data_IF_969352740202
#
_entry.id   IF_969352740202
#
_cell.length_a   1.000
_cell.length_b   1.000
_cell.length_c   1.000
_cell.angle_alpha   90.00
_cell.angle_beta   90.00
_cell.angle_gamma   90.00
#
_symmetry.space_group_name_H-M   'P 1'
#
loop_
_entity.id
_entity.type
_entity.pdbx_description
1 polymer ?
#
# COMPACT_ATOMS: atom_id res chain seq x y z
N UNK A 1 -34.84 2.55 37.11
CA UNK A 1 -35.22 1.38 37.12
C UNK A 1 -36.65 2.03 36.07
N UNK A 2 -37.01 0.97 35.47
CA UNK A 2 -37.87 0.92 34.43
C UNK A 2 -39.05 0.02 34.87
N UNK A 3 -40.33 -0.11 35.37
CA UNK A 3 -41.24 -0.39 34.72
C UNK A 3 -41.32 -1.45 33.80
N UNK A 4 -42.19 -2.80 33.75
CA UNK A 4 -42.53 -3.66 33.12
C UNK A 4 -43.40 -2.64 32.07
N UNK A 5 -44.26 -2.16 32.21
CA UNK A 5 -45.29 -1.13 31.56
C UNK A 5 -44.10 -0.35 30.54
N UNK A 6 -43.16 0.51 30.99
CA UNK A 6 -42.25 1.31 30.30
C UNK A 6 -41.15 0.07 29.07
N UNK A 7 -40.90 -0.71 29.77
CA UNK A 7 -40.24 -1.24 29.15
C UNK A 7 -40.79 -2.15 27.60
N UNK A 8 -42.07 -2.66 28.02
CA UNK A 8 -42.97 -2.96 26.91
C UNK A 8 -43.22 -1.77 25.68
N UNK A 9 -43.41 -0.67 26.59
CA UNK A 9 -43.78 0.42 25.24
C UNK A 9 -42.24 0.69 24.42
N UNK A 10 -41.20 0.74 25.16
CA UNK A 10 -40.07 0.80 24.78
C UNK A 10 -39.71 -0.27 23.20
N UNK A 11 -40.05 -1.36 23.66
CA UNK A 11 -39.86 -2.57 22.67
C UNK A 11 -40.84 -2.54 21.59
N UNK A 12 -41.86 -1.88 21.33
CA UNK A 12 -43.03 -1.21 21.03
C UNK A 12 -42.42 -0.47 19.97
N UNK A 13 -42.25 0.68 20.38
CA UNK A 13 -41.67 2.41 19.70
C UNK A 13 -40.23 1.56 19.02
N UNK A 14 -39.59 1.02 19.31
CA UNK A 14 -38.68 0.56 19.08
C UNK A 14 -38.64 -0.27 17.32
N UNK A 15 -39.45 -1.50 17.54
CA UNK A 15 -40.29 -2.18 16.02
C UNK A 15 -41.34 -1.35 15.39
N UNK A 16 -41.94 -0.52 16.09
CA UNK A 16 -42.79 0.38 14.84
C UNK A 16 -41.68 1.42 14.17
N UNK A 17 -40.77 1.40 14.39
CA UNK A 17 -39.71 2.23 14.49
C UNK A 17 -38.43 1.88 13.20
N UNK A 18 -38.65 0.79 13.17
CA UNK A 18 -38.10 -0.75 12.44
C UNK A 18 -38.76 -0.60 11.10
N UNK A 19 -40.27 -0.57 11.92
CA UNK A 19 -40.91 -1.01 10.58
C UNK A 19 -41.31 0.43 9.62
N UNK A 20 -41.16 1.17 10.25
CA UNK A 20 -41.22 2.50 9.75
C UNK A 20 -40.26 2.66 8.53
N UNK A 21 -38.80 2.08 8.58
CA UNK A 21 -37.52 1.92 8.08
C UNK A 21 -36.62 3.40 8.29
N UNK A 22 -37.17 3.68 10.14
CA UNK A 22 -36.40 4.55 10.73
C UNK A 22 -35.07 4.19 11.07
N UNK A 23 -33.98 4.70 11.43
CA UNK A 23 -33.00 4.32 11.96
C UNK A 23 -33.03 4.96 13.66
N UNK A 24 -32.90 3.93 14.19
CA UNK A 24 -33.40 3.98 15.31
C UNK A 24 -32.09 4.27 16.46
N UNK A 25 -30.77 3.82 16.23
CA UNK A 25 -29.97 4.60 16.74
C UNK A 25 -29.10 6.03 17.04
N UNK A 26 -29.81 6.64 18.00
CA UNK A 26 -29.40 7.74 18.62
C UNK A 26 -28.04 7.34 19.40
N UNK A 27 -27.14 8.24 18.76
CA UNK A 27 -25.74 8.09 19.92
C UNK A 27 -26.09 8.60 20.79
N UNK A 28 -25.55 7.29 21.76
CA UNK A 28 -25.79 7.40 23.58
C UNK A 28 -25.20 8.67 24.03
N UNK A 29 -23.50 8.05 23.35
CA UNK A 29 -22.28 9.10 23.49
C UNK A 29 -22.42 9.69 22.41
N UNK A 30 -22.59 11.31 22.92
CA UNK A 30 -21.76 12.51 21.83
C UNK A 30 -20.94 12.52 21.90
N UNK A 31 -19.44 12.56 21.29
CA UNK A 31 -18.46 13.04 21.43
C UNK A 31 -17.17 11.69 22.46
N UNK A 32 -17.84 10.28 22.08
CA UNK A 32 -17.02 9.07 21.92
C UNK A 32 -15.73 9.12 20.88
N UNK A 33 -14.50 9.19 21.40
CA UNK A 33 -14.03 8.41 20.69
C UNK A 33 -13.02 7.14 20.59
N UNK A 34 -13.47 6.21 20.27
CA UNK A 34 -12.83 4.75 21.05
C UNK A 34 -11.64 4.84 20.76
N UNK A 35 -10.55 4.53 21.90
CA UNK A 35 -8.96 4.10 21.56
C UNK A 35 -8.32 4.00 20.16
N UNK A 36 -9.35 3.48 19.48
CA UNK A 36 -8.18 2.65 17.95
C UNK A 36 -9.30 3.29 16.73
N UNK A 37 -9.77 4.44 17.14
CA UNK A 37 -10.49 5.28 16.07
C UNK A 37 -9.64 5.37 14.95
N UNK A 38 -10.07 5.11 13.57
CA UNK A 38 -9.13 5.56 12.78
C UNK A 38 -9.84 6.64 12.07
N UNK A 39 -9.32 7.94 11.34
CA UNK A 39 -9.26 8.98 10.64
C UNK A 39 -9.12 8.84 9.68
N UNK A 40 -10.52 8.88 8.82
CA UNK A 40 -10.94 8.84 7.31
C UNK A 40 -11.15 10.18 6.58
N UNK A 41 -10.79 11.13 7.57
CA UNK A 41 -11.91 12.80 7.34
C UNK A 41 -11.09 12.97 5.93
N UNK A 42 -9.71 12.69 5.63
CA UNK A 42 -8.85 13.47 4.71
C UNK A 42 -9.51 12.54 3.33
N UNK A 43 -10.00 11.90 3.03
CA UNK A 43 -10.15 10.93 1.99
C UNK A 43 -11.81 10.76 1.90
N UNK A 44 -12.96 11.40 2.59
CA UNK A 44 -14.27 11.56 2.58
C UNK A 44 -14.52 12.89 2.04
N UNK A 45 -15.64 12.81 1.34
CA UNK A 45 -16.26 14.12 0.78
C UNK A 45 -15.36 14.35 -1.15
N UNK A 46 -14.35 13.54 -1.27
CA UNK A 46 -13.54 14.02 -2.50
C UNK A 46 -14.38 13.08 -3.47
N UNK A 47 -15.07 13.96 -4.54
CA UNK A 47 -15.17 13.50 -5.96
C UNK A 47 -14.71 12.60 -6.46
N UNK A 48 -14.62 11.18 -6.93
CA UNK A 48 -13.52 10.41 -7.71
C UNK A 48 -13.38 11.22 -9.21
N UNK A 49 -14.08 12.19 -9.40
CA UNK A 49 -13.59 12.79 -10.78
C UNK A 49 -12.94 13.81 -10.58
N UNK A 50 -12.74 14.21 -9.42
CA UNK A 50 -11.71 15.27 -9.02
C UNK A 50 -10.34 14.92 -9.59
N UNK A 51 -9.86 16.04 -10.31
CA UNK A 51 -8.66 16.30 -11.06
C UNK A 51 -7.73 15.92 -9.97
N UNK A 52 -6.36 15.12 -9.78
CA UNK A 52 -5.36 15.56 -9.35
C UNK A 52 -3.85 15.77 -10.52
N UNK A 53 -2.65 16.36 -9.64
CA UNK A 53 -1.77 16.53 -10.40
C UNK A 53 -1.08 15.10 -10.30
N UNK A 54 -1.02 14.12 -10.86
CA UNK A 54 0.25 12.45 -10.67
C UNK A 54 1.50 12.61 -11.03
N UNK A 55 1.41 13.85 -11.93
CA UNK A 55 2.89 14.11 -12.71
C UNK A 55 4.22 14.22 -12.34
N UNK A 56 5.32 13.15 -12.34
CA UNK A 56 6.82 13.63 -12.06
C UNK A 56 7.69 14.37 -13.03
N UNK A 57 8.18 15.91 -12.32
CA UNK A 57 9.13 15.75 -13.59
C UNK A 57 10.43 15.18 -13.97
N UNK A 58 11.30 15.15 -15.19
CA UNK A 58 11.77 14.74 -15.57
C UNK A 58 12.96 14.14 -14.62
N UNK A 59 13.37 15.03 -13.72
CA UNK A 59 14.36 15.49 -13.05
C UNK A 59 13.83 14.47 -11.58
N UNK A 60 12.66 14.26 -11.51
CA UNK A 60 12.52 13.53 -10.27
C UNK A 60 12.32 11.61 -10.72
N UNK A 61 12.36 11.91 -11.84
CA UNK A 61 12.25 10.30 -12.48
C UNK A 61 13.51 9.99 -12.82
N UNK A 62 14.68 11.14 -13.11
CA UNK A 62 16.29 10.64 -12.89
C UNK A 62 16.25 10.05 -12.12
N UNK A 63 16.11 11.19 -10.73
CA UNK A 63 16.63 10.70 -9.24
C UNK A 63 16.24 9.43 -8.65
N UNK A 64 14.61 9.20 -8.84
CA UNK A 64 14.62 8.39 -7.99
C UNK A 64 14.72 7.02 -9.17
N UNK A 65 14.77 6.80 -10.10
CA UNK A 65 15.56 5.91 -10.67
C UNK A 65 16.89 5.16 -10.69
N UNK A 66 17.50 6.61 -10.47
CA UNK A 66 18.78 6.35 -9.82
C UNK A 66 18.63 5.23 -8.94
N UNK A 67 17.87 6.01 -7.58
CA UNK A 67 17.98 5.33 -6.34
C UNK A 67 17.72 3.57 -6.79
N UNK A 68 16.19 3.30 -7.44
CA UNK A 68 15.68 2.22 -7.62
C UNK A 68 16.99 1.43 -8.19
N UNK A 69 17.99 2.16 -8.86
CA UNK A 69 19.02 0.91 -9.69
C UNK A 69 20.43 0.95 -8.82
N UNK A 70 20.58 1.69 -7.82
CA UNK A 70 21.89 1.59 -7.12
C UNK A 70 21.94 0.45 -6.25
N UNK A 71 22.92 -0.08 -5.75
CA UNK A 71 23.20 -1.33 -5.05
C UNK A 71 24.27 -0.89 -4.04
N UNK A 72 23.96 -1.80 -3.05
CA UNK A 72 25.61 -2.09 -2.53
C UNK A 72 26.72 -2.26 -2.92
N UNK A 73 27.65 -1.77 -3.18
CA UNK A 73 29.30 -2.55 -3.41
C UNK A 73 29.13 -3.96 -3.46
N UNK A 74 30.06 -4.46 -3.93
CA UNK A 74 30.28 -6.22 -4.38
C UNK A 74 28.87 -6.54 -4.70
N UNK A 75 27.61 -6.35 -4.44
CA UNK A 75 26.17 -7.03 -4.81
C UNK A 75 25.75 -7.70 -6.12
N UNK A 76 26.15 -8.95 -6.27
CA UNK A 76 25.88 -9.90 -7.38
C UNK A 76 24.65 -9.92 -7.96
N UNK A 77 23.97 -9.16 -8.51
CA UNK A 77 22.97 -9.59 -9.54
C UNK A 77 22.99 -10.45 -10.11
N UNK A 78 21.43 -11.81 -10.37
CA UNK A 78 21.48 -13.19 -11.09
C UNK A 78 21.35 -12.27 -12.59
N UNK A 79 21.90 -12.78 -13.88
CA UNK A 79 21.94 -12.33 -14.79
C UNK A 79 21.11 -11.90 -15.70
N UNK A 80 20.20 -12.64 -15.48
CA UNK A 80 18.36 -12.32 -16.17
C UNK A 80 18.07 -10.84 -15.65
N UNK A 81 18.35 -10.61 -13.89
CA UNK A 81 17.90 -9.75 -12.95
C UNK A 81 18.97 -8.39 -13.35
N UNK A 82 20.01 -8.61 -13.47
CA UNK A 82 21.11 -7.79 -14.46
C UNK A 82 20.92 -6.34 -15.53
N UNK A 83 20.14 -7.47 -16.78
CA UNK A 83 19.60 -7.29 -17.69
C UNK A 83 18.51 -6.41 -17.70
N UNK A 84 17.39 -6.78 -16.81
CA UNK A 84 16.72 -5.56 -16.43
C UNK A 84 16.84 -4.57 -15.76
N UNK A 85 17.45 -4.56 -15.03
CA UNK A 85 17.87 -3.77 -14.15
C UNK A 85 19.21 -2.25 -14.93
N UNK A 86 19.78 -2.99 -15.72
CA UNK A 86 20.61 -2.70 -16.76
C UNK A 86 19.42 -1.83 -18.24
N UNK A 87 18.28 -2.28 -18.33
CA UNK A 87 17.36 -1.79 -19.31
C UNK A 87 16.93 -0.46 -18.57
N UNK A 88 16.29 -0.71 -17.40
CA UNK A 88 15.81 0.52 -16.32
C UNK A 88 16.74 1.90 -16.13
N UNK A 89 17.60 1.06 -16.63
CA UNK A 89 18.94 2.42 -16.58
C UNK A 89 18.92 2.91 -17.92
N UNK A 90 19.01 2.50 -18.76
CA UNK A 90 18.77 2.83 -20.11
C UNK A 90 16.76 4.02 -20.26
N UNK A 91 16.17 3.07 -19.44
CA UNK A 91 14.66 3.80 -19.35
C UNK A 91 14.73 5.34 -18.90
N UNK A 92 15.38 5.36 -17.76
CA UNK A 92 16.04 6.50 -17.01
C UNK A 92 16.62 7.20 -18.09
N UNK A 93 17.05 7.15 -18.67
CA UNK A 93 18.27 8.11 -19.44
C UNK A 93 17.38 8.47 -21.01
N UNK A 94 16.21 7.90 -20.88
CA UNK A 94 15.10 8.32 -22.32
C UNK A 94 16.11 7.12 -23.38
N UNK A 95 16.42 6.78 -23.50
CA UNK A 95 17.06 5.22 -24.61
C UNK A 95 16.07 4.05 -24.55
N UNK A 96 15.64 3.90 -23.99
CA UNK A 96 14.35 2.71 -23.59
C UNK A 96 13.02 3.10 -23.21
N UNK A 97 11.97 2.92 -23.87
CA UNK A 97 10.09 3.24 -23.49
C UNK A 97 10.21 2.56 -21.89
N UNK A 98 9.84 3.27 -21.05
CA UNK A 98 9.34 2.80 -20.05
C UNK A 98 8.54 1.55 -20.13
N UNK A 99 8.79 0.34 -19.42
CA UNK A 99 7.53 -1.00 -19.24
C UNK A 99 6.91 -0.86 -17.94
N UNK A 100 6.10 -1.34 -17.62
CA UNK A 100 5.03 -1.82 -16.25
C UNK A 100 5.80 -1.57 -15.32
N UNK A 101 6.53 -2.82 -15.17
CA UNK A 101 7.22 -3.02 -13.46
C UNK A 101 8.19 -1.80 -13.57
N UNK A 102 8.90 -0.74 -14.18
CA UNK A 102 9.39 0.29 -13.70
C UNK A 102 8.61 1.58 -13.98
N UNK A 103 7.92 1.64 -14.71
CA UNK A 103 6.62 2.83 -14.11
C UNK A 103 5.74 2.48 -12.91
N UNK A 104 5.45 1.37 -12.17
CA UNK A 104 5.17 0.88 -10.76
C UNK A 104 5.89 1.00 -10.13
N UNK A 105 7.25 0.84 -10.12
CA UNK A 105 8.28 1.03 -9.24
C UNK A 105 8.94 2.63 -9.02
N UNK A 106 8.65 3.36 -9.54
CA UNK A 106 8.57 4.33 -9.81
C UNK A 106 7.26 5.33 -9.21
N UNK A 107 6.39 4.68 -9.10
CA UNK A 107 5.04 5.25 -8.84
C UNK A 107 5.29 4.82 -7.34
N UNK A 108 5.23 3.64 -6.97
CA UNK A 108 6.24 3.65 -5.70
C UNK A 108 7.06 4.30 -4.68
N UNK A 109 8.07 4.57 -5.83
CA UNK A 109 9.13 5.27 -5.20
C UNK A 109 8.63 7.10 -4.73
N UNK A 110 7.79 7.51 -5.29
CA UNK A 110 7.34 8.70 -5.78
C UNK A 110 6.38 8.74 -4.40
N UNK A 111 5.27 8.08 -4.15
CA UNK A 111 4.70 8.04 -2.75
C UNK A 111 5.47 7.81 -1.80
N UNK A 112 6.48 6.82 -1.56
CA UNK A 112 7.44 6.46 -0.59
C UNK A 112 8.26 7.76 -0.08
N UNK A 113 9.12 8.35 -1.35
CA UNK A 113 9.22 9.99 -1.13
C UNK A 113 8.54 11.28 -0.08
N UNK A 114 7.21 11.11 -0.81
CA UNK A 114 6.01 11.79 -0.29
C UNK A 114 5.60 11.58 0.98
N UNK A 115 6.19 10.55 2.29
CA UNK A 115 6.21 9.77 3.14
C UNK A 115 4.79 9.24 3.23
N UNK A 116 4.00 8.58 2.39
CA UNK A 116 3.35 8.02 2.15
C UNK A 116 3.68 6.38 2.25
N UNK A 117 3.22 5.60 3.41
CA UNK A 117 3.68 4.08 3.53
C UNK A 117 3.25 2.83 2.00
N UNK A 118 3.97 2.13 1.79
CA UNK A 118 3.21 0.97 0.68
C UNK A 118 3.49 0.07 1.70
N UNK A 119 1.90 -1.23 1.46
CA UNK A 119 2.09 -2.93 1.34
C UNK A 119 1.78 -3.26 0.52
N UNK A 120 2.67 -4.36 0.21
CA UNK A 120 2.19 -5.24 -1.40
C UNK A 120 2.36 -6.43 -0.24
N UNK A 121 1.03 -7.25 -1.03
CA UNK A 121 1.10 -8.95 -0.01
C UNK A 121 0.53 -9.53 -1.39
N UNK A 122 1.30 -10.71 -1.34
CA UNK A 122 0.45 -11.87 -2.53
C UNK A 122 1.78 -12.80 -2.93
N UNK A 123 1.00 -13.70 -3.75
CA UNK A 123 2.11 -14.56 -4.01
C UNK A 123 3.12 -14.19 -5.26
N UNK A 124 4.59 -14.43 -4.66
CA UNK A 124 5.48 -14.22 -5.31
C UNK A 124 5.26 -12.30 -5.80
N UNK A 125 5.18 -11.72 -4.46
CA UNK A 125 5.27 -9.96 -4.39
C UNK A 125 6.49 -9.35 -4.62
N UNK A 126 7.27 -9.85 -4.29
CA UNK A 126 8.93 -9.24 -4.51
C UNK A 126 9.38 -9.39 -6.16
N UNK A 127 9.27 -10.39 -6.93
CA UNK A 127 9.51 -10.47 -7.82
C UNK A 127 8.13 -10.33 -8.95
N UNK A 128 7.19 -10.17 -8.65
CA UNK A 128 5.61 -9.77 -9.13
C UNK A 128 5.81 -11.64 -10.92
N UNK A 129 4.82 -11.69 -10.55
CA UNK A 129 4.29 -12.84 -11.07
C UNK A 129 4.80 -13.25 -12.83
N UNK A 130 4.95 -12.05 -13.08
CA UNK A 130 5.27 -11.53 -14.70
C UNK A 130 6.99 -11.23 -14.93
N UNK A 131 7.70 -11.24 -13.44
CA UNK A 131 8.91 -10.97 -13.47
C UNK A 131 9.34 -9.35 -13.93
N UNK A 132 8.00 -8.60 -13.55
CA UNK A 132 8.34 -7.31 -14.18
C UNK A 132 8.79 -6.47 -12.60
N UNK A 133 7.85 -6.62 -11.48
CA UNK A 133 8.01 -5.80 -9.95
C UNK A 133 9.77 -5.94 -9.69
N UNK A 134 10.57 -7.08 -9.67
CA UNK A 134 11.56 -7.69 -9.02
C UNK A 134 11.79 -6.18 -8.02
N UNK A 135 11.25 -6.20 -6.76
CA UNK A 135 11.41 -5.22 -5.74
C UNK A 135 12.20 -5.82 -4.99
N UNK A 136 12.94 -6.90 -4.43
CA UNK A 136 13.34 -7.95 -3.64
C UNK A 136 14.54 -8.46 -4.94
N UNK A 137 15.91 -7.87 -4.31
CA UNK A 137 16.91 -8.01 -4.82
C UNK A 137 17.72 -9.39 -3.56
N UNK A 138 18.31 -10.15 -4.60
CA UNK A 138 19.19 -11.30 -3.82
C UNK A 138 20.77 -11.12 -4.25
N UNK A 139 21.69 -11.21 -3.57
CA UNK A 139 23.11 -11.07 -3.68
C UNK A 139 23.54 -12.69 -4.14
N UNK A 140 24.14 -12.71 -5.97
CA UNK A 140 24.68 -14.41 -5.73
C UNK A 140 25.63 -14.86 -5.21
N UNK A 141 26.60 -14.02 -4.34
CA UNK A 141 27.30 -14.52 -3.75
C UNK A 141 27.27 -14.09 -2.10
N UNK A 142 26.08 -14.22 -1.64
CA UNK A 142 25.29 -14.87 -0.21
C UNK A 142 25.78 -16.08 0.28
N UNK A 143 26.21 -16.53 1.78
CA UNK A 143 26.14 -17.52 2.27
C UNK A 143 24.75 -18.41 2.61
N UNK A 144 24.07 -17.31 2.99
CA UNK A 144 22.82 -18.06 3.44
C UNK A 144 21.53 -16.84 2.78
N UNK A 145 20.44 -18.31 2.90
CA UNK A 145 19.27 -17.72 2.13
C UNK A 145 18.59 -16.44 2.71
N UNK A 146 19.09 -16.11 4.34
CA UNK A 146 18.38 -15.05 5.05
C UNK A 146 19.95 -13.79 4.99
N UNK A 147 20.62 -14.00 3.78
CA UNK A 147 21.29 -12.94 3.70
C UNK A 147 21.32 -12.27 2.05
N UNK A 148 21.97 -11.30 2.15
CA UNK A 148 22.26 -10.71 0.61
C UNK A 148 20.65 -10.45 0.61
N UNK A 149 19.75 -9.45 1.17
CA UNK A 149 18.39 -9.17 0.47
C UNK A 149 18.76 -7.71 0.66
N UNK A 150 18.49 -7.16 -0.40
CA UNK A 150 18.25 -5.34 -0.81
C UNK A 150 17.02 -4.98 -1.81
N UNK A 151 16.58 -4.34 -1.20
CA UNK A 151 14.90 -3.43 -1.25
C UNK A 151 15.21 -2.44 -1.99
N UNK A 152 15.53 -1.85 -3.22
CA UNK A 152 15.42 -0.52 -3.69
C UNK A 152 14.83 0.17 -3.22
N UNK A 153 13.29 0.16 -2.85
CA UNK A 153 12.30 0.79 -2.15
C UNK A 153 12.23 1.16 -1.13
N UNK A 154 13.26 0.70 0.25
CA UNK A 154 13.48 0.59 1.42
C UNK A 154 14.45 2.07 1.86
N UNK A 155 15.19 2.13 0.45
CA UNK A 155 16.12 3.15 0.30
C UNK A 155 16.48 4.47 -0.66
N UNK A 156 14.58 4.45 -0.99
CA UNK A 156 14.87 6.00 -1.89
C UNK A 156 14.84 7.49 -1.17
N UNK A 157 14.01 7.62 0.15
CA UNK A 157 14.84 8.82 1.35
C UNK A 157 15.29 8.79 2.47
N UNK A 158 15.83 8.96 3.46
CA UNK A 158 16.00 9.03 4.60
C UNK A 158 14.39 9.50 5.77
N UNK A 159 13.66 10.18 4.84
CA UNK A 159 12.67 10.38 5.88
C UNK A 159 11.17 9.49 4.93
N UNK A 160 11.25 8.95 4.43
CA UNK A 160 10.25 8.17 3.51
C UNK A 160 9.14 7.55 4.05
N UNK A 161 8.27 7.10 3.93
CA UNK A 161 7.31 6.24 4.28
C UNK A 161 8.08 4.87 4.23
N UNK A 162 7.17 4.39 4.85
CA UNK A 162 7.26 2.51 5.61
C UNK A 162 7.46 2.11 3.84
N UNK A 163 7.88 0.75 3.68
CA UNK A 163 7.58 -0.16 2.85
C UNK A 163 7.35 -1.59 3.18
N UNK A 164 6.32 -2.06 2.92
CA UNK A 164 6.60 -3.78 3.38
C UNK A 164 6.02 -4.12 2.24
N UNK A 165 6.52 -5.61 2.24
CA UNK A 165 7.00 -6.70 0.87
C UNK A 165 6.55 -7.84 1.72
N UNK A 166 5.25 -8.45 1.83
CA UNK A 166 4.90 -9.90 1.75
C UNK A 166 4.48 -11.13 0.68
N UNK A 167 5.69 -12.20 0.86
CA UNK A 167 5.33 -13.47 -0.43
C UNK A 167 4.20 -13.85 0.46
N UNK A 168 3.19 -13.86 0.38
CA UNK A 168 2.28 -14.44 1.11
C UNK A 168 1.95 -16.36 0.50
N UNK A 169 1.62 -16.82 1.34
CA UNK A 169 1.36 -18.28 1.44
C UNK A 169 -0.01 -18.61 0.76
N UNK A 170 -0.89 -17.69 1.48
CA UNK A 170 -2.21 -17.53 1.57
C UNK A 170 -2.77 -17.65 -0.09
N UNK A 171 -4.20 -18.29 -0.11
CA UNK A 171 -4.86 -18.26 -1.18
C UNK A 171 -4.91 -16.67 -1.88
N UNK A 172 -5.44 -15.94 -2.82
CA UNK A 172 -5.75 -14.66 -3.25
C UNK A 172 -6.66 -14.35 -2.54
N UNK A 173 -8.23 -14.92 -2.61
CA UNK A 173 -9.08 -14.72 -1.71
C UNK A 173 -8.58 -14.19 0.05
N UNK A 174 -8.05 -14.98 0.45
CA UNK A 174 -7.10 -14.40 1.63
C UNK A 174 -6.83 -14.07 1.75
N UNK A 175 -5.88 -13.25 0.97
CA UNK A 175 -4.66 -12.19 0.87
C UNK A 175 -5.74 -11.17 0.89
N UNK A 176 -6.82 -10.63 -0.27
CA UNK A 176 -7.47 -9.88 -0.66
C UNK A 176 -8.15 -9.71 0.33
N UNK A 177 -8.87 -10.50 1.19
CA UNK A 177 -9.52 -10.46 2.81
C UNK A 177 -9.57 -9.38 4.00
N UNK A 178 -7.33 -9.77 3.95
CA UNK A 178 -6.85 -9.45 5.01
C UNK A 178 -6.56 -8.22 4.86
N UNK A 179 -6.46 -7.53 3.44
CA UNK A 179 -5.87 -6.40 3.12
C UNK A 179 -6.22 -5.36 2.84
N UNK A 180 -8.23 -5.41 2.62
CA UNK A 180 -9.49 -5.22 2.84
C UNK A 180 -9.26 -4.91 4.16
N UNK A 181 -9.18 -5.37 4.82
CA UNK A 181 -9.19 -5.28 6.00
C UNK A 181 -8.24 -4.30 7.26
N UNK A 182 -6.75 -4.31 6.88
CA UNK A 182 -5.76 -3.63 6.76
C UNK A 182 -5.96 -2.21 6.48
N UNK A 183 -6.52 -2.18 5.32
CA UNK A 183 -6.74 -1.02 4.37
C UNK A 183 -7.89 0.13 4.86
N UNK A 184 -8.67 -0.48 5.88
CA UNK A 184 -9.55 0.17 6.51
C UNK A 184 -9.32 0.70 7.99
N UNK A 185 -8.33 -0.09 8.59
CA UNK A 185 -7.44 0.51 9.42
C UNK A 185 -6.24 1.29 9.45
N UNK A 186 -5.35 1.73 7.99
CA UNK A 186 -4.71 2.08 7.80
C UNK A 186 -4.92 2.44 6.93
N UNK A 187 -5.52 4.05 6.78
CA UNK A 187 -6.19 4.43 5.12
C UNK A 187 -4.73 5.42 4.71
N UNK A 188 -3.38 5.72 5.95
CA UNK A 188 -2.62 6.45 4.80
C UNK A 188 -1.37 5.58 4.27
N UNK A 189 -1.93 4.35 3.72
CA UNK A 189 -1.10 3.53 3.58
C UNK A 189 -1.49 2.87 2.25
N UNK A 190 -0.83 3.21 0.66
CA UNK A 190 -0.94 2.07 -0.21
C UNK A 190 -1.17 0.97 0.03
N UNK A 191 -2.15 0.08 -0.18
CA UNK A 191 -2.50 -0.90 -0.19
C UNK A 191 -2.29 -2.20 -1.94
N UNK A 192 -1.83 -3.03 -1.93
CA UNK A 192 -1.50 -3.14 -3.34
C UNK A 192 -1.68 -4.85 -2.81
#
# INVERSE_FOLDING_TARGET
VLSAGEADELVKNYRDSLDAGFHTNKNIISNFKPPFTVDWSKYLDIPWTQNAKTTLSKKEIEELGEKLTEFPDGFKLHSRVNKIISDRKLMIKNKLPFDWGMAENLAYASLLKDGYGIRISGQDAGRGTFFHRHAVMHDQNRSAWSEGVHIPLENIASSQGDFTLIDSILSEEAVLGFEYGFATAEPNKLIV
#
